data_IF_261004417476
#
_entry.id   IF_261004417476
#
_cell.length_a   1.000
_cell.length_b   1.000
_cell.length_c   1.000
_cell.angle_alpha   90.00
_cell.angle_beta   90.00
_cell.angle_gamma   90.00
#
_symmetry.space_group_name_H-M   'P 1'
#
loop_
_entity.id
_entity.type
_entity.pdbx_description
1 polymer ?
#
# COMPACT_ATOMS: atom_id res chain seq x y z
N UNK A 1 72.96 7.30 -76.64
CA UNK A 1 73.21 6.89 -75.34
C UNK A 1 72.19 7.04 -74.18
N UNK A 2 70.81 6.74 -74.47
CA UNK A 2 69.85 7.26 -73.41
C UNK A 2 69.37 6.65 -72.25
N UNK A 3 69.93 7.62 -71.47
CA UNK A 3 69.38 6.89 -69.55
C UNK A 3 67.92 7.56 -69.51
N UNK A 4 67.44 6.40 -69.22
CA UNK A 4 66.05 6.16 -68.50
C UNK A 4 66.35 6.25 -67.13
N UNK A 5 65.70 7.35 -66.94
CA UNK A 5 65.45 7.43 -65.25
C UNK A 5 64.37 7.10 -64.44
N UNK A 6 64.49 5.96 -64.14
CA UNK A 6 63.89 5.32 -63.36
C UNK A 6 63.47 6.16 -61.87
N UNK A 7 62.35 6.79 -62.07
CA UNK A 7 61.34 6.89 -60.99
C UNK A 7 60.94 5.92 -59.75
N UNK A 8 61.68 5.74 -58.87
CA UNK A 8 61.49 4.71 -57.70
C UNK A 8 60.14 5.58 -57.23
N UNK A 9 59.01 4.92 -57.31
CA UNK A 9 57.44 5.20 -56.18
C UNK A 9 57.72 4.84 -54.95
N UNK A 10 58.49 5.78 -54.17
CA UNK A 10 58.11 5.57 -52.74
C UNK A 10 56.72 5.82 -52.44
N UNK A 11 56.41 3.83 -52.72
CA UNK A 11 54.97 4.39 -51.96
C UNK A 11 54.68 4.06 -50.46
N UNK A 12 53.82 5.07 -49.68
CA UNK A 12 54.15 5.48 -48.28
C UNK A 12 53.25 4.57 -47.37
N UNK A 13 54.08 3.98 -46.98
CA UNK A 13 53.57 2.65 -45.96
C UNK A 13 53.31 3.36 -44.14
N UNK A 14 53.85 4.66 -44.95
CA UNK A 14 53.09 5.29 -42.91
C UNK A 14 51.49 5.37 -42.29
N UNK A 15 51.61 5.50 -43.75
CA UNK A 15 49.84 6.10 -43.56
C UNK A 15 48.81 4.75 -42.90
N UNK A 16 48.84 3.97 -43.41
CA UNK A 16 48.53 2.37 -42.82
C UNK A 16 48.72 1.73 -41.01
N UNK A 17 49.77 2.81 -40.94
CA UNK A 17 50.18 2.19 -39.72
C UNK A 17 49.58 2.90 -38.54
N UNK A 18 49.52 4.68 -38.93
CA UNK A 18 48.84 5.74 -37.97
C UNK A 18 47.04 5.13 -38.19
N UNK A 19 46.53 4.77 -39.00
CA UNK A 19 45.53 3.93 -39.29
C UNK A 19 45.23 3.47 -38.61
N UNK A 20 46.03 1.97 -38.09
CA UNK A 20 45.63 1.23 -37.67
C UNK A 20 46.12 1.09 -36.07
N UNK A 21 46.92 1.98 -35.44
CA UNK A 21 47.09 2.20 -33.87
C UNK A 21 46.17 3.22 -33.32
N UNK A 22 45.06 3.92 -34.28
CA UNK A 22 44.33 4.57 -34.22
C UNK A 22 42.73 4.13 -34.23
N UNK A 23 42.48 3.17 -34.62
CA UNK A 23 41.63 2.33 -34.65
C UNK A 23 41.54 1.30 -33.35
N UNK A 24 42.92 0.92 -33.39
CA UNK A 24 42.93 -0.29 -31.87
C UNK A 24 43.01 0.72 -30.81
N UNK A 25 42.97 1.94 -30.50
CA UNK A 25 43.23 3.01 -29.60
C UNK A 25 41.77 2.88 -29.02
N UNK A 26 40.80 3.54 -30.33
CA UNK A 26 39.08 3.97 -30.75
C UNK A 26 38.31 2.63 -30.19
N UNK A 27 38.92 1.20 -30.36
CA UNK A 27 38.29 -0.32 -30.23
C UNK A 27 38.74 -0.31 -28.41
N UNK A 28 39.30 -0.37 -27.99
CA UNK A 28 39.50 -0.55 -26.38
C UNK A 28 38.79 0.71 -25.51
N UNK A 29 38.92 1.71 -26.47
CA UNK A 29 38.07 2.56 -25.40
C UNK A 29 36.62 2.54 -25.40
N UNK A 30 36.07 1.94 -26.79
CA UNK A 30 34.47 1.54 -27.03
C UNK A 30 34.59 0.16 -26.42
N UNK A 31 34.93 -0.99 -26.16
CA UNK A 31 35.38 -1.77 -24.83
C UNK A 31 34.97 -1.67 -23.58
N UNK A 32 35.96 -0.46 -23.03
CA UNK A 32 35.76 0.18 -21.91
C UNK A 32 34.93 0.83 -21.29
N UNK A 33 34.60 1.42 -22.15
CA UNK A 33 32.84 2.29 -22.14
C UNK A 33 31.88 0.83 -21.78
N UNK A 34 32.21 -0.35 -22.61
CA UNK A 34 31.06 -1.38 -22.94
C UNK A 34 30.88 -2.19 -21.37
N UNK A 35 32.14 -2.44 -20.68
CA UNK A 35 32.32 -3.06 -20.04
C UNK A 35 32.11 -2.03 -18.29
N UNK A 36 31.99 -0.63 -18.52
CA UNK A 36 31.13 0.22 -16.90
C UNK A 36 29.76 0.03 -17.60
N UNK A 37 29.30 0.03 -18.84
CA UNK A 37 28.03 -0.09 -19.03
C UNK A 37 27.11 -1.24 -18.29
N UNK A 38 27.84 -2.26 -18.63
CA UNK A 38 27.58 -2.95 -18.20
C UNK A 38 27.10 -3.62 -16.69
N UNK A 39 28.37 -2.95 -15.75
CA UNK A 39 28.77 -3.33 -14.82
C UNK A 39 27.69 -1.87 -14.17
N UNK A 40 27.26 -1.22 -14.69
CA UNK A 40 26.28 0.25 -14.25
C UNK A 40 25.05 -0.75 -14.31
N UNK A 41 25.03 -1.59 -15.35
CA UNK A 41 23.57 -2.05 -15.73
C UNK A 41 22.96 -3.14 -14.71
N UNK A 42 23.87 -3.95 -14.29
CA UNK A 42 23.85 -5.10 -13.61
C UNK A 42 23.82 -4.97 -12.10
N UNK A 43 24.21 -3.43 -11.91
CA UNK A 43 24.42 -2.48 -10.53
C UNK A 43 22.86 -2.61 -10.66
N UNK A 44 22.56 -1.73 -11.30
CA UNK A 44 21.15 -1.13 -11.38
C UNK A 44 20.00 -2.47 -11.60
N UNK A 45 20.43 -3.04 -12.17
CA UNK A 45 19.02 -4.38 -12.02
C UNK A 45 19.03 -4.91 -11.17
N UNK A 46 20.13 -4.99 -10.16
CA UNK A 46 20.08 -5.92 -8.96
C UNK A 46 19.47 -4.84 -7.77
N UNK A 47 19.60 -3.32 -7.87
CA UNK A 47 18.69 -2.35 -7.39
C UNK A 47 17.37 -2.36 -7.52
N UNK A 48 16.68 -2.57 -8.47
CA UNK A 48 15.35 -2.40 -9.87
C UNK A 48 15.10 -3.85 -8.85
N UNK A 49 15.71 -4.69 -8.61
CA UNK A 49 14.83 -6.13 -8.15
C UNK A 49 14.84 -5.88 -6.55
N UNK A 50 15.32 -5.48 -5.66
CA UNK A 50 15.27 -5.64 -4.40
C UNK A 50 14.44 -4.53 -4.36
N UNK A 51 14.47 -3.46 -4.94
CA UNK A 51 13.37 -2.25 -4.62
C UNK A 51 11.68 -2.60 -4.74
N UNK A 52 11.89 -3.58 -5.85
CA UNK A 52 10.60 -4.38 -6.21
C UNK A 52 10.13 -4.99 -5.28
N UNK A 53 11.14 -6.05 -4.66
CA UNK A 53 10.44 -7.00 -3.85
C UNK A 53 10.12 -6.55 -2.46
N UNK A 54 10.78 -5.09 -1.85
CA UNK A 54 10.88 -3.98 -1.01
C UNK A 54 9.95 -3.28 -1.18
N UNK A 55 8.41 -2.70 -2.43
CA UNK A 55 7.16 -2.68 -2.66
C UNK A 55 6.50 -2.97 -2.60
N UNK A 56 6.52 -4.63 -3.10
CA UNK A 56 5.63 -5.78 -2.49
C UNK A 56 5.24 -5.71 -1.15
N UNK A 57 6.39 -6.22 -0.15
CA UNK A 57 5.99 -6.14 1.09
C UNK A 57 5.72 -4.89 1.68
N UNK A 58 5.80 -3.84 1.12
CA UNK A 58 5.38 -2.42 1.90
C UNK A 58 3.59 -1.94 1.17
N UNK A 59 3.15 -2.94 -0.07
CA UNK A 59 2.02 -2.42 -0.54
C UNK A 59 1.13 -3.58 0.46
N UNK A 60 1.34 -4.60 1.27
CA UNK A 60 0.98 -5.34 1.84
C UNK A 60 0.59 -4.60 3.76
N UNK A 61 1.61 -4.17 3.79
CA UNK A 61 1.14 -2.89 5.00
C UNK A 61 0.77 -2.56 4.95
N UNK A 62 0.62 -1.25 3.65
CA UNK A 62 -0.17 -0.33 3.65
C UNK A 62 -1.46 -0.68 3.34
N UNK A 63 -1.87 -1.42 2.53
CA UNK A 63 -3.24 -2.28 2.66
C UNK A 63 -3.92 -2.43 3.98
N UNK A 64 -2.88 -3.28 4.79
CA UNK A 64 -2.80 -3.37 6.06
C UNK A 64 -3.46 -2.12 7.36
N UNK A 65 -2.69 -1.19 7.09
CA UNK A 65 -2.93 -0.15 7.86
C UNK A 65 -4.16 0.92 7.34
N UNK A 66 -4.78 0.91 6.02
CA UNK A 66 -5.79 1.42 5.67
C UNK A 66 -7.13 0.39 5.91
N UNK A 67 -7.17 -0.55 6.05
CA UNK A 67 -7.88 -2.10 6.58
C UNK A 67 -8.44 -1.82 7.35
N UNK A 68 -7.21 -1.09 8.42
CA UNK A 68 -7.47 -1.01 9.67
C UNK A 68 -8.42 0.15 10.33
N UNK A 69 -7.84 1.28 9.51
CA UNK A 69 -8.83 2.68 9.86
C UNK A 69 -9.87 2.87 9.14
N UNK A 70 -10.09 1.93 7.83
CA UNK A 70 -11.97 1.87 7.46
C UNK A 70 -12.17 1.02 8.32
N UNK A 71 -12.02 0.09 8.90
CA UNK A 71 -13.08 -0.75 10.32
C UNK A 71 -13.07 -0.29 11.07
N UNK A 72 -12.33 0.25 11.20
CA UNK A 72 -12.65 1.46 12.90
C UNK A 72 -13.13 2.56 12.47
N UNK A 73 -13.57 3.19 11.82
CA UNK A 73 -14.55 3.87 11.35
C UNK A 73 -16.14 3.33 10.93
N UNK A 74 -15.84 2.48 10.46
CA UNK A 74 -17.12 1.94 10.45
C UNK A 74 -17.80 1.08 11.63
N UNK A 75 -17.18 0.77 12.48
CA UNK A 75 -16.75 0.42 13.40
C UNK A 75 -17.42 1.56 15.04
N UNK A 76 -17.00 2.86 14.85
CA UNK A 76 -17.34 4.19 15.24
C UNK A 76 -18.80 4.73 14.72
N UNK A 77 -18.64 4.38 13.68
CA UNK A 77 -20.10 5.04 12.91
C UNK A 77 -21.33 3.81 13.66
N UNK A 78 -20.76 2.84 13.54
CA UNK A 78 -22.04 1.66 14.09
C UNK A 78 -22.16 2.03 15.83
N UNK A 79 -21.71 2.46 16.95
CA UNK A 79 -21.20 2.99 18.06
C UNK A 79 -22.73 4.36 17.96
N UNK A 80 -22.85 5.05 17.14
CA UNK A 80 -22.91 6.29 16.77
C UNK A 80 -24.55 5.76 16.25
N UNK A 81 -24.64 5.27 15.91
CA UNK A 81 -25.72 4.90 15.01
C UNK A 81 -26.57 4.13 16.30
N UNK A 82 -25.79 3.16 16.69
CA UNK A 82 -26.66 2.50 18.39
C UNK A 82 -27.09 3.65 19.50
N UNK A 83 -25.89 4.90 19.43
CA UNK A 83 -26.86 5.70 20.80
C UNK A 83 -27.67 6.61 20.11
N UNK A 84 -27.92 6.67 18.55
CA UNK A 84 -29.32 7.42 18.33
C UNK A 84 -29.92 6.67 18.43
N UNK A 85 -30.52 5.57 18.50
CA UNK A 85 -31.04 4.43 18.17
C UNK A 85 -31.60 4.38 20.27
N UNK A 86 -30.57 3.98 20.54
CA UNK A 86 -31.27 4.00 22.24
C UNK A 86 -31.76 5.66 22.34
N UNK A 87 -31.63 6.40 22.18
CA UNK A 87 -31.62 8.01 22.27
C UNK A 87 -33.14 7.46 21.85
N UNK A 88 -33.95 7.53 20.47
CA UNK A 88 -35.09 7.95 20.47
C UNK A 88 -35.73 7.18 20.65
N UNK A 89 -35.18 5.44 21.82
CA UNK A 89 -36.17 4.64 22.78
C UNK A 89 -36.49 5.49 23.93
N UNK A 90 -35.77 5.83 24.46
CA UNK A 90 -35.30 6.65 25.25
C UNK A 90 -36.13 8.07 25.87
N UNK A 91 -36.71 8.23 24.68
CA UNK A 91 -37.44 9.79 24.30
C UNK A 91 -39.03 9.24 24.79
N UNK A 92 -38.95 7.69 23.85
CA UNK A 92 -40.43 7.66 23.88
C UNK A 92 -40.63 6.66 24.57
N UNK A 93 -40.15 6.73 25.74
CA UNK A 93 -40.00 6.35 27.28
C UNK A 93 -41.06 6.91 27.96
N UNK A 94 -41.85 6.35 29.05
CA UNK A 94 -42.98 7.78 29.87
C UNK A 94 -41.93 8.27 30.82
N UNK A 95 -42.17 9.34 31.58
CA UNK A 95 -41.20 9.67 32.36
C UNK A 95 -41.81 9.68 33.97
N UNK A 96 -41.10 9.28 34.77
CA UNK A 96 -42.03 8.92 36.59
C UNK A 96 -43.20 10.50 36.78
N UNK A 97 -42.90 11.23 35.98
CA UNK A 97 -44.27 12.79 35.83
C UNK A 97 -45.47 12.07 34.90
N UNK A 98 -45.30 11.99 34.30
CA UNK A 98 -46.69 11.11 33.51
C UNK A 98 -46.96 10.11 34.04
N UNK A 99 -47.98 9.87 34.73
CA UNK A 99 -49.13 8.97 35.43
C UNK A 99 -50.05 8.45 34.10
N UNK A 100 -49.34 8.38 32.93
CA UNK A 100 -50.10 7.83 32.00
C UNK A 100 -49.60 6.29 31.24
N UNK A 101 -51.00 5.18 31.55
CA UNK A 101 -50.83 4.27 30.89
C UNK A 101 -50.45 4.00 29.57
N UNK A 102 -49.02 3.66 29.02
CA UNK A 102 -48.41 3.36 28.11
C UNK A 102 -49.54 2.76 27.10
N UNK A 103 -49.53 3.81 25.84
CA UNK A 103 -50.28 3.34 24.89
C UNK A 103 -49.69 2.00 24.50
N UNK A 104 -50.45 0.82 23.91
CA UNK A 104 -49.85 -0.72 23.53
C UNK A 104 -49.03 -0.53 21.96
N UNK A 105 -49.93 0.70 21.53
CA UNK A 105 -48.84 1.11 20.18
C UNK A 105 -47.36 1.62 20.41
N UNK A 106 -47.33 2.72 21.27
CA UNK A 106 -45.67 3.16 21.50
C UNK A 106 -45.26 1.87 21.76
N UNK A 107 -45.47 1.05 23.04
CA UNK A 107 -45.06 0.13 23.87
C UNK A 107 -44.49 -0.91 22.77
N UNK A 108 -45.38 -1.31 21.50
CA UNK A 108 -45.35 -1.98 20.57
C UNK A 108 -43.95 -1.80 19.78
N UNK A 109 -43.79 -0.27 19.41
CA UNK A 109 -43.01 0.36 18.59
C UNK A 109 -41.64 0.20 19.45
N UNK A 110 -41.67 0.57 20.59
CA UNK A 110 -40.25 -0.09 21.51
C UNK A 110 -39.95 -0.84 21.58
N UNK A 111 -40.38 -2.25 21.42
CA UNK A 111 -40.08 -3.15 21.38
C UNK A 111 -39.88 -3.77 19.87
N UNK A 112 -40.19 -3.23 18.85
CA UNK A 112 -39.73 -3.53 17.45
C UNK A 112 -38.42 -2.64 16.88
N UNK A 113 -38.25 -1.79 17.68
CA UNK A 113 -36.65 -0.98 17.59
C UNK A 113 -35.81 -1.60 18.66
N UNK A 114 -36.01 -2.11 20.06
CA UNK A 114 -34.55 -2.97 20.66
C UNK A 114 -34.93 -4.11 19.40
N UNK A 115 -35.88 -5.11 18.35
CA UNK A 115 -35.49 -6.48 18.16
C UNK A 115 -34.52 -6.02 16.72
N UNK A 116 -34.81 -4.80 16.29
CA UNK A 116 -33.83 -4.15 15.27
C UNK A 116 -32.42 -3.89 15.69
N UNK A 117 -32.60 -3.38 16.65
CA UNK A 117 -31.10 -3.13 17.32
C UNK A 117 -30.13 -4.07 17.47
N UNK A 118 -31.10 -5.66 18.05
CA UNK A 118 -30.33 -6.66 18.23
C UNK A 118 -29.92 -7.43 17.27
N UNK A 119 -30.89 -7.63 15.99
CA UNK A 119 -30.83 -8.11 15.03
C UNK A 119 -29.43 -7.85 14.00
N UNK A 120 -29.31 -6.44 14.25
CA UNK A 120 -28.02 -5.82 13.78
C UNK A 120 -26.64 -5.98 14.46
N UNK A 121 -27.03 -6.26 15.51
CA UNK A 121 -25.14 -6.51 16.48
C UNK A 121 -24.27 -7.90 16.12
N UNK A 122 -24.77 -8.68 15.40
CA UNK A 122 -24.06 -9.56 15.07
C UNK A 122 -23.19 -8.59 13.93
N UNK A 123 -23.68 -8.38 12.96
CA UNK A 123 -22.99 -8.09 11.75
C UNK A 123 -21.97 -6.94 11.99
N UNK A 124 -21.85 -6.26 13.22
CA UNK A 124 -20.41 -5.06 13.25
C UNK A 124 -19.98 -5.93 14.48
N UNK A 125 -20.38 -6.83 15.28
CA UNK A 125 -19.35 -7.39 15.86
C UNK A 125 -18.50 -8.63 15.06
N UNK A 126 -18.52 -8.70 14.13
CA UNK A 126 -17.46 -9.73 12.91
C UNK A 126 -16.70 -8.58 12.28
N UNK A 127 -16.76 -7.29 12.10
CA UNK A 127 -16.26 -6.38 11.56
C UNK A 127 -15.65 -5.19 12.76
N UNK A 128 -15.16 -5.91 13.70
CA UNK A 128 -14.81 -5.09 15.07
C UNK A 128 -12.94 -5.32 13.91
N UNK A 129 -12.16 -4.25 14.22
CA UNK A 129 -10.80 -4.30 13.85
C UNK A 129 -10.12 -5.08 14.75
N UNK A 130 -9.30 -6.61 14.56
CA UNK A 130 -8.96 -7.14 15.31
C UNK A 130 -7.14 -6.34 15.58
N UNK A 131 -7.69 -5.66 16.54
CA UNK A 131 -6.23 -4.45 16.84
C UNK A 131 -5.86 -4.64 18.38
N UNK A 132 -4.31 -4.87 18.39
CA UNK A 132 -4.04 -4.57 19.92
C UNK A 132 -4.44 -3.24 20.58
N UNK A 133 -6.01 -3.19 20.71
CA UNK A 133 -6.55 -2.05 21.21
C UNK A 133 -6.46 -1.98 22.51
N UNK A 134 -6.25 -0.38 22.91
CA UNK A 134 -6.05 -0.27 24.34
C UNK A 134 -6.77 -0.95 25.31
N UNK A 135 -6.02 -1.29 26.57
CA UNK A 135 -6.86 -2.11 27.66
C UNK A 135 -8.36 -1.74 27.87
N UNK A 136 -8.43 -0.24 27.88
CA UNK A 136 -9.54 1.00 27.78
C UNK A 136 -10.63 0.47 26.93
N UNK A 137 -10.27 0.16 25.35
CA UNK A 137 -11.10 0.10 24.56
C UNK A 137 -11.80 -1.95 24.82
N UNK A 138 -10.77 -2.09 25.59
CA UNK A 138 -11.33 -3.90 25.61
C UNK A 138 -12.08 -3.90 26.72
N UNK A 139 -11.94 -3.15 27.63
CA UNK A 139 -13.12 -3.41 29.56
C UNK A 139 -13.91 -2.90 28.54
N UNK A 140 -14.10 -1.77 28.49
CA UNK A 140 -15.40 -0.35 27.79
C UNK A 140 -16.05 -1.50 27.40
N UNK A 141 -15.72 -2.67 26.15
CA UNK A 141 -16.41 -3.34 25.19
C UNK A 141 -17.13 -4.19 26.21
N UNK A 142 -16.22 -5.10 26.77
CA UNK A 142 -16.93 -5.62 27.91
C UNK A 142 -18.04 -5.46 28.67
N UNK A 143 -17.92 -3.87 29.34
CA UNK A 143 -18.99 -3.34 30.08
C UNK A 143 -20.22 -3.10 28.70
N UNK A 144 -20.29 -2.55 27.97
CA UNK A 144 -21.13 -2.20 26.92
C UNK A 144 -22.01 -4.13 26.31
N UNK A 145 -21.20 -4.84 26.91
CA UNK A 145 -21.80 -6.21 26.51
C UNK A 145 -22.75 -6.43 27.85
N UNK A 146 -22.55 -5.82 29.27
CA UNK A 146 -22.80 -6.28 30.31
C UNK A 146 -24.22 -5.00 30.42
N UNK A 147 -23.95 -4.44 29.95
CA UNK A 147 -25.27 -3.50 30.21
C UNK A 147 -26.29 -3.43 29.28
N UNK A 148 -25.63 -3.87 27.90
CA UNK A 148 -26.77 -5.06 26.64
C UNK A 148 -27.84 -5.74 27.31
N UNK A 149 -27.04 -6.76 28.17
CA UNK A 149 -27.38 -8.04 28.84
C UNK A 149 -28.48 -7.30 29.74
N UNK A 150 -28.24 -6.46 30.69
CA UNK A 150 -29.03 -5.71 31.60
C UNK A 150 -30.62 -5.14 31.19
N UNK A 151 -30.05 -4.60 30.10
CA UNK A 151 -31.17 -4.09 29.14
C UNK A 151 -32.37 -5.46 28.79
N UNK A 152 -31.28 -5.89 27.96
CA UNK A 152 -32.63 -7.62 27.27
C UNK A 152 -33.17 -7.83 28.42
N UNK A 153 -32.84 -8.17 29.89
CA UNK A 153 -33.33 -8.27 30.80
C UNK A 153 -34.39 -7.18 31.43
N UNK A 154 -34.07 -5.73 31.64
CA UNK A 154 -35.12 -5.26 31.52
C UNK A 154 -36.12 -5.33 30.02
N UNK A 155 -36.08 -4.95 29.28
CA UNK A 155 -37.25 -5.43 27.82
C UNK A 155 -37.89 -6.15 28.51
N UNK A 156 -37.34 -7.86 28.91
CA UNK A 156 -37.95 -8.50 29.42
C UNK A 156 -39.22 -8.88 30.34
N UNK A 157 -38.54 -8.13 31.24
CA UNK A 157 -39.47 -7.51 32.82
C UNK A 157 -40.78 -6.37 32.29
N UNK A 158 -39.79 -5.81 31.27
CA UNK A 158 -41.20 -4.44 30.85
C UNK A 158 -42.45 -5.25 29.83
N UNK A 159 -41.86 -6.14 29.55
CA UNK A 159 -42.83 -6.99 28.41
C UNK A 159 -44.26 -7.87 29.32
N UNK A 160 -42.92 -8.05 30.19
CA UNK A 160 -44.13 -9.55 31.38
C UNK A 160 -44.79 -8.45 32.09
N UNK A 161 -44.39 -7.49 32.63
CA UNK A 161 -45.16 -6.43 34.17
C UNK A 161 -45.55 -5.27 33.79
N UNK A 162 -45.78 -4.25 32.94
CA UNK A 162 -45.89 -3.50 32.64
C UNK A 162 -46.57 -2.02 33.75
N UNK A 163 -45.41 -2.11 34.60
CA UNK A 163 -45.71 -1.40 36.11
C UNK A 163 -44.74 -0.04 35.32
N UNK A 164 -45.02 1.11 36.49
CA UNK A 164 -43.96 2.41 36.46
C UNK A 164 -42.64 1.76 37.07
N UNK A 165 -42.00 0.88 37.88
CA UNK A 165 -40.97 0.00 38.51
C UNK A 165 -40.01 -0.17 36.91
N UNK A 166 -40.96 -1.30 36.05
CA UNK A 166 -40.81 -1.37 34.93
C UNK A 166 -39.85 -0.45 34.08
N UNK A 167 -40.68 0.35 33.51
CA UNK A 167 -40.67 1.76 33.23
C UNK A 167 -38.82 2.54 33.44
N UNK A 168 -39.25 2.84 34.51
CA UNK A 168 -38.11 3.45 35.40
C UNK A 168 -37.00 2.44 35.37
N UNK A 169 -36.66 0.70 35.66
CA UNK A 169 -35.61 -0.05 35.53
C UNK A 169 -35.16 0.28 33.80
N UNK A 170 -36.24 0.13 33.00
CA UNK A 170 -35.95 -0.18 31.67
C UNK A 170 -35.00 1.24 31.23
N UNK A 171 -35.81 2.20 31.39
CA UNK A 171 -35.23 3.55 31.34
C UNK A 171 -33.79 3.96 31.98
N UNK A 172 -33.50 3.49 32.94
CA UNK A 172 -32.07 3.36 33.53
C UNK A 172 -31.00 2.43 32.82
N UNK A 173 -31.72 1.30 32.81
CA UNK A 173 -30.52 0.09 31.67
C UNK A 173 -29.96 1.06 30.56
N UNK A 174 -31.39 1.94 29.87
CA UNK A 174 -30.93 2.51 28.36
C UNK A 174 -29.67 3.46 28.49
N UNK A 175 -30.51 4.36 29.77
CA UNK A 175 -29.08 5.38 30.02
C UNK A 175 -27.67 4.90 30.30
N UNK A 176 -27.68 4.23 30.82
CA UNK A 176 -26.53 3.21 31.14
C UNK A 176 -25.86 3.03 30.13
N UNK A 177 -25.91 1.99 29.04
CA UNK A 177 -25.97 1.42 28.06
C UNK A 177 -25.22 2.83 27.09
N UNK A 178 -26.48 3.80 27.02
CA UNK A 178 -25.62 5.18 26.27
C UNK A 178 -24.46 6.04 26.72
N UNK A 179 -24.63 5.75 28.22
CA UNK A 179 -23.04 6.20 28.68
C UNK A 179 -22.18 5.83 28.88
N UNK A 180 -22.23 4.27 28.76
CA UNK A 180 -20.73 2.97 28.20
C UNK A 180 -20.40 3.38 27.08
N UNK A 181 -21.72 3.47 26.21
CA UNK A 181 -21.09 3.45 24.26
C UNK A 181 -20.34 4.60 23.78
N UNK A 182 -21.16 5.89 24.55
CA UNK A 182 -20.61 7.44 24.11
C UNK A 182 -18.79 7.28 24.86
N UNK A 183 -18.69 6.86 25.99
CA UNK A 183 -17.23 6.99 26.44
C UNK A 183 -16.32 5.60 25.60
N UNK A 184 -16.65 4.44 25.12
CA UNK A 184 -16.15 3.74 24.16
C UNK A 184 -16.34 4.82 22.81
N UNK A 185 -16.73 5.36 21.94
CA UNK A 185 -16.32 6.49 21.05
C UNK A 185 -15.43 6.96 21.26
N UNK A 186 -15.37 7.71 22.11
CA UNK A 186 -14.36 8.70 22.47
C UNK A 186 -12.76 7.78 22.69
N UNK A 187 -13.02 6.75 24.17
CA UNK A 187 -11.33 6.02 23.78
C UNK A 187 -10.90 5.13 22.19
N UNK A 188 -12.07 4.83 21.33
CA UNK A 188 -11.92 4.57 19.59
C UNK A 188 -11.35 5.60 19.00
N UNK A 189 -11.83 6.88 19.79
CA UNK A 189 -11.74 7.73 18.46
C UNK A 189 -9.83 8.43 18.69
N UNK A 190 -9.21 8.49 20.66
CA UNK A 190 -8.33 8.43 21.22
C UNK A 190 -7.14 7.37 20.01
N UNK A 191 -7.27 6.27 20.33
CA UNK A 191 -6.79 4.98 20.15
C UNK A 191 -6.15 5.25 18.49
N UNK A 192 -7.33 5.70 17.40
CA UNK A 192 -7.45 6.26 16.34
C UNK A 192 -6.73 7.05 15.76
N UNK A 193 -6.73 8.15 16.20
CA UNK A 193 -5.84 9.41 16.34
C UNK A 193 -4.26 8.91 16.04
N UNK A 194 -3.76 8.14 16.96
CA UNK A 194 -2.31 7.30 16.73
C UNK A 194 -2.35 6.58 15.86
N UNK A 195 -3.19 5.89 15.13
CA UNK A 195 -3.37 5.24 14.08
C UNK A 195 -3.38 5.66 12.70
N UNK A 196 -3.70 6.70 12.10
CA UNK A 196 -4.30 7.69 11.00
C UNK A 196 -2.74 8.14 11.05
N UNK A 197 -1.81 8.50 12.31
CA UNK A 197 -0.49 8.46 11.88
C UNK A 197 0.33 7.22 11.25
N UNK A 198 0.22 6.02 11.52
CA UNK A 198 1.04 4.98 10.82
C UNK A 198 0.15 4.74 9.73
N UNK A 199 -1.01 5.39 8.76
CA UNK A 199 -1.78 4.80 8.06
C UNK A 199 -0.92 5.48 7.22
N UNK A 200 -1.21 6.98 7.43
CA UNK A 200 -0.56 8.31 6.68
C UNK A 200 1.34 7.79 6.47
N UNK A 201 1.76 7.55 7.81
CA UNK A 201 3.05 7.26 7.49
C UNK A 201 3.42 5.81 6.29
N UNK A 202 2.40 4.71 6.27
CA UNK A 202 2.62 4.00 5.64
C UNK A 202 2.21 4.23 4.23
N UNK A 203 1.55 5.00 3.83
CA UNK A 203 1.41 5.47 2.47
C UNK A 203 2.68 6.28 1.94
N UNK A 204 3.17 7.18 2.65
CA UNK A 204 4.43 7.96 2.28
C UNK A 204 5.44 6.73 1.80
N UNK A 205 5.85 6.37 3.21
CA UNK A 205 7.06 5.23 2.83
C UNK A 205 6.67 4.30 1.55
N UNK A 206 5.23 3.46 1.14
CA UNK A 206 4.80 3.31 -0.25
C UNK A 206 5.10 4.06 -1.51
N UNK A 207 4.85 4.97 -1.51
CA UNK A 207 4.63 6.32 -2.34
C UNK A 207 5.92 6.61 -2.68
N UNK A 208 7.14 6.40 -1.41
CA UNK A 208 8.73 6.34 -2.06
C UNK A 208 9.47 5.35 -2.91
N UNK A 209 8.86 4.63 -2.25
CA UNK A 209 9.17 3.16 -2.93
C UNK A 209 8.85 2.91 -4.34
N UNK A 210 7.85 3.17 -4.86
CA UNK A 210 7.20 3.46 -5.80
C UNK A 210 8.03 4.45 -7.07
N UNK A 211 8.02 5.79 -6.00
CA UNK A 211 8.69 6.34 -6.89
C UNK A 211 10.00 5.88 -7.40
N UNK A 212 11.16 5.07 -6.40
CA UNK A 212 12.13 4.56 -6.32
C UNK A 212 12.31 3.50 -7.85
N UNK A 213 10.74 2.71 -7.75
CA UNK A 213 11.08 1.67 -8.35
C UNK A 213 11.12 2.02 -9.90
N UNK A 214 10.22 3.54 -9.69
CA UNK A 214 10.00 3.65 -11.30
C UNK A 214 11.42 4.21 -12.06
N UNK A 215 11.87 4.94 -10.87
CA UNK A 215 13.08 5.99 -11.55
C UNK A 215 14.33 4.52 -11.96
N UNK A 216 14.36 3.04 -10.68
CA UNK A 216 15.37 2.19 -11.26
C UNK A 216 15.05 1.40 -12.60
N UNK A 217 13.81 1.43 -13.24
CA UNK A 217 13.39 0.87 -14.17
C UNK A 217 13.53 1.76 -15.47
N UNK A 218 13.38 3.39 -15.20
CA UNK A 218 14.10 4.00 -16.41
C UNK A 218 15.57 3.73 -16.85
N UNK A 219 16.32 3.71 -15.39
CA UNK A 219 17.30 3.85 -15.75
C UNK A 219 18.07 2.42 -15.70
N UNK A 220 17.21 1.28 -15.60
CA UNK A 220 17.52 -0.07 -16.18
C UNK A 220 17.42 0.04 -17.67
N UNK A 221 16.56 0.52 -18.41
CA UNK A 221 16.20 -0.01 -19.52
C UNK A 221 17.20 1.51 -20.27
N UNK A 222 17.71 2.57 -19.88
CA UNK A 222 18.64 3.27 -20.90
C UNK A 222 19.72 2.51 -20.90
N UNK A 223 20.41 1.96 -19.72
CA UNK A 223 21.69 1.16 -19.80
C UNK A 223 21.06 0.18 -20.55
N UNK A 224 20.23 -0.45 -20.74
CA UNK A 224 20.17 -1.62 -21.68
C UNK A 224 20.29 -1.09 -23.42
N UNK A 225 19.69 0.13 -23.32
CA UNK A 225 19.53 0.83 -25.02
C UNK A 225 21.05 1.31 -25.05
N UNK A 226 22.34 2.14 -24.11
CA UNK A 226 23.35 2.07 -24.01
C UNK A 226 24.13 1.06 -24.43
N UNK A 227 24.16 -0.08 -23.90
CA UNK A 227 24.70 -1.43 -23.36
C UNK A 227 24.63 -2.05 -24.93
N UNK A 228 23.77 -2.33 -25.84
CA UNK A 228 22.72 -2.54 -27.14
C UNK A 228 24.10 -2.00 -28.28
N UNK A 229 23.73 -0.59 -28.09
CA UNK A 229 24.49 0.01 -28.99
C UNK A 229 25.69 -0.01 -29.16
N UNK A 230 26.58 -0.58 -28.02
CA UNK A 230 27.94 -0.36 -27.85
C UNK A 230 28.39 -1.55 -28.83
N UNK A 231 27.28 -2.76 -28.11
CA UNK A 231 27.68 -3.99 -28.42
C UNK A 231 27.72 -4.11 -30.13
N UNK A 232 26.29 -3.92 -30.33
CA UNK A 232 26.67 -3.38 -32.15
C UNK A 232 27.66 -2.61 -33.09
N UNK A 233 27.93 -1.73 -32.34
CA UNK A 233 29.10 -0.94 -32.86
C UNK A 233 30.32 -1.17 -32.84
N UNK A 234 30.55 -2.31 -31.90
CA UNK A 234 31.76 -3.10 -31.59
C UNK A 234 31.26 -4.18 -32.63
N UNK A 235 30.52 -5.06 -32.67
CA UNK A 235 30.37 -6.30 -33.46
C UNK A 235 30.60 -5.39 -35.20
N UNK A 236 29.94 -4.21 -35.64
CA UNK A 236 30.02 -3.92 -37.09
C UNK A 236 31.56 -3.56 -37.11
N UNK A 237 31.99 -2.92 -36.44
CA UNK A 237 33.82 -2.57 -36.62
C UNK A 237 34.64 -3.71 -36.67
N UNK A 238 34.15 -4.88 -36.12
CA UNK A 238 34.88 -6.43 -36.18
C UNK A 238 34.55 -6.94 -37.57
N UNK A 239 33.29 -6.82 -37.94
CA UNK A 239 32.85 -6.91 -38.87
C UNK A 239 33.67 -6.59 -40.63
N UNK A 240 33.87 -5.14 -40.36
CA UNK A 240 34.45 -4.15 -41.84
C UNK A 240 35.56 -4.79 -41.39
N UNK A 241 36.73 -5.11 -40.23
CA UNK A 241 38.16 -5.61 -40.42
C UNK A 241 38.15 -6.96 -41.21
N UNK A 242 37.08 -7.76 -40.96
CA UNK A 242 37.39 -9.12 -41.51
C UNK A 242 37.46 -9.45 -42.88
N UNK A 243 36.42 -8.18 -43.68
CA UNK A 243 36.28 -8.15 -45.33
C UNK A 243 37.24 -7.50 -45.84
N UNK A 244 38.46 -7.23 -45.32
CA UNK A 244 39.45 -6.35 -45.91
C UNK A 244 40.02 -7.97 -46.20
N UNK A 245 40.28 -7.85 -48.15
CA UNK A 245 40.96 -8.50 -49.04
C UNK A 245 42.30 -9.39 -48.28
N UNK A 246 42.70 -10.72 -48.20
CA UNK A 246 44.22 -10.82 -47.83
C UNK A 246 44.94 -9.93 -49.35
N UNK A 247 45.78 -9.69 -48.15
CA UNK A 247 47.02 -9.09 -48.90
C UNK A 247 47.90 -9.88 -49.94
N UNK A 248 47.48 -10.12 -51.46
CA UNK A 248 48.31 -11.11 -52.11
C UNK A 248 49.58 -11.07 -51.98
N UNK A 249 49.99 -12.32 -51.46
CA UNK A 249 51.28 -12.41 -50.89
C UNK A 249 51.99 -12.94 -52.44
N UNK A 250 52.81 -12.08 -53.03
CA UNK A 250 53.70 -12.55 -54.20
C UNK A 250 54.35 -13.77 -54.21
N UNK A 251 53.52 -14.92 -54.69
CA UNK A 251 54.32 -16.50 -54.83
C UNK A 251 55.98 -15.49 -55.85
N UNK A 252 57.29 -16.13 -55.24
CA UNK A 252 58.25 -16.16 -55.69
C UNK A 252 58.36 -17.58 -56.67
N UNK A 253 58.55 -17.87 -57.58
CA UNK A 253 58.64 -18.68 -58.94
C UNK A 253 59.80 -18.11 -58.77
N UNK A 254 61.00 -19.41 -58.39
CA UNK A 254 62.34 -19.44 -58.66
C UNK A 254 62.20 -21.31 -59.08
#
# INVERSE_FOLDING_TARGET
MDKRRKCNNKVSTCLGIDTDNKVKKHDLEAEKRLKKVEKDYIHASQKYTEATLQRWNLRCERERAINLCCSAENFKNYCNQLVEKLQKILDKLPTSETKEVIDHGVQSSIFSDFRKINGEAPYYQRKLPRINSRKAVNDLRKEVRKKKTCRDKAVSNFASVCNPTSHDSLRKSVEQEIVVVKKLIREIQKDFEEKLHIEQYAINVYECIERKVKHLEVKKEHLSGQRDILRLNISKRNTIVTDLPPKRGKKKTS
#
